data_IF_590862842212
#
_entry.id   IF_590862842212
#
_cell.length_a   1.000
_cell.length_b   1.000
_cell.length_c   1.000
_cell.angle_alpha   90.00
_cell.angle_beta   90.00
_cell.angle_gamma   90.00
#
_symmetry.space_group_name_H-M   'P 1'
#
loop_
_entity.id
_entity.type
_entity.pdbx_description
1 polymer ?
#
# COMPACT_ATOMS: atom_id res chain seq x y z
N UNK A 1 -8.99 13.19 -67.11
CA UNK A 1 -9.41 13.40 -65.19
C UNK A 1 -10.25 12.77 -64.47
N UNK A 2 -11.55 12.66 -64.80
CA UNK A 2 -12.69 12.08 -63.69
C UNK A 2 -12.08 10.14 -63.63
N UNK A 3 -10.99 9.59 -64.74
CA UNK A 3 -10.49 8.27 -64.54
C UNK A 3 -9.52 8.38 -63.48
N UNK A 4 -8.55 9.06 -63.53
CA UNK A 4 -7.19 9.41 -62.00
C UNK A 4 -8.06 9.43 -61.01
N UNK A 5 -9.09 10.72 -60.78
CA UNK A 5 -9.49 10.75 -59.06
C UNK A 5 -10.15 9.59 -58.48
N UNK A 6 -11.02 8.80 -59.60
CA UNK A 6 -11.50 7.33 -59.06
C UNK A 6 -10.52 6.48 -58.36
N UNK A 7 -9.15 6.45 -59.30
CA UNK A 7 -8.63 5.42 -58.57
C UNK A 7 -7.49 5.59 -57.49
N UNK A 8 -7.36 6.99 -57.42
CA UNK A 8 -6.74 7.44 -56.01
C UNK A 8 -7.93 7.41 -54.87
N UNK A 9 -8.78 7.45 -55.08
CA UNK A 9 -10.16 7.25 -53.85
C UNK A 9 -10.21 5.82 -53.80
N UNK A 10 -10.27 4.86 -54.38
CA UNK A 10 -10.04 3.23 -54.24
C UNK A 10 -8.79 3.09 -53.67
N UNK A 11 -7.60 3.74 -53.73
CA UNK A 11 -6.59 3.78 -53.06
C UNK A 11 -6.67 3.98 -51.86
N UNK A 12 -7.37 5.42 -51.66
CA UNK A 12 -6.95 5.40 -49.86
C UNK A 12 -7.93 4.91 -49.27
N UNK A 13 -9.10 4.41 -49.84
CA UNK A 13 -10.07 3.30 -49.14
C UNK A 13 -9.54 2.36 -48.65
N UNK A 14 -8.48 1.47 -49.28
CA UNK A 14 -7.64 0.09 -49.57
C UNK A 14 -6.93 0.76 -47.92
N UNK A 15 -6.58 1.78 -48.15
CA UNK A 15 -5.62 2.16 -47.09
C UNK A 15 -5.41 2.57 -46.24
N UNK A 16 -6.98 3.00 -46.02
CA UNK A 16 -7.66 3.09 -44.49
C UNK A 16 -7.81 1.90 -44.03
N UNK A 17 -8.43 0.87 -44.90
CA UNK A 17 -9.05 -0.38 -44.77
C UNK A 17 -7.84 -1.25 -43.56
N UNK A 18 -6.73 -1.31 -44.19
CA UNK A 18 -5.35 -1.84 -43.70
C UNK A 18 -4.89 -1.26 -42.65
N UNK A 19 -4.98 0.43 -42.24
CA UNK A 19 -5.22 0.79 -41.18
C UNK A 19 -6.09 0.80 -40.13
N UNK A 20 -7.28 0.55 -40.55
CA UNK A 20 -8.05 0.08 -39.46
C UNK A 20 -8.10 -1.42 -39.53
N UNK A 21 -7.21 -2.30 -40.23
CA UNK A 21 -7.67 -3.27 -39.58
C UNK A 21 -6.19 -3.91 -38.72
N UNK A 22 -4.86 -3.01 -39.01
CA UNK A 22 -3.94 -3.34 -37.79
C UNK A 22 -3.95 -2.83 -36.34
N UNK A 23 -5.13 -1.67 -36.78
CA UNK A 23 -5.56 -0.77 -35.25
C UNK A 23 -6.76 -2.12 -34.35
N UNK A 24 -7.09 -2.55 -35.62
CA UNK A 24 -8.41 -3.83 -34.94
C UNK A 24 -7.40 -4.88 -33.99
N UNK A 25 -6.95 -5.24 -34.60
CA UNK A 25 -5.85 -6.73 -34.52
C UNK A 25 -5.13 -5.80 -33.41
N UNK A 26 -4.72 -4.97 -33.35
CA UNK A 26 -3.82 -4.80 -31.82
C UNK A 26 -4.56 -3.99 -31.28
N UNK A 27 -6.05 -4.15 -31.11
CA UNK A 27 -6.69 -3.88 -29.52
C UNK A 27 -7.28 -5.52 -29.48
N UNK A 28 -7.40 -6.18 -30.64
CA UNK A 28 -7.62 -7.55 -29.90
C UNK A 28 -6.42 -8.16 -29.35
N UNK A 29 -5.07 -7.94 -29.76
CA UNK A 29 -3.90 -8.35 -29.14
C UNK A 29 -3.47 -8.01 -27.80
N UNK A 30 -4.49 -6.94 -27.24
CA UNK A 30 -3.96 -6.24 -26.25
C UNK A 30 -4.29 -6.99 -24.91
N UNK A 31 -3.10 -7.53 -24.46
CA UNK A 31 -2.74 -8.51 -23.46
C UNK A 31 -2.78 -7.24 -22.25
N UNK A 32 -3.94 -7.64 -21.03
CA UNK A 32 -3.57 -6.91 -19.86
C UNK A 32 -2.67 -6.60 -18.87
N UNK A 33 -2.20 -5.85 -18.76
CA UNK A 33 -1.13 -5.05 -17.87
C UNK A 33 -1.33 -5.80 -16.15
N UNK A 34 -0.45 -6.90 -16.02
CA UNK A 34 -1.46 -7.42 -14.64
C UNK A 34 -0.76 -6.61 -13.35
N UNK A 35 -2.37 -6.46 -13.10
CA UNK A 35 -3.02 -5.70 -12.05
C UNK A 35 -2.04 -6.59 -10.85
N UNK A 36 -1.30 -5.49 -9.79
CA UNK A 36 -0.95 -6.03 -8.85
C UNK A 36 -2.19 -6.41 -7.35
N UNK A 37 -2.73 -7.55 -7.92
CA UNK A 37 -4.27 -7.41 -6.69
C UNK A 37 -3.85 -8.71 -6.10
N UNK A 38 -3.36 -8.00 -4.60
CA UNK A 38 -3.28 -8.83 -3.87
C UNK A 38 -4.54 -9.83 -3.89
N UNK A 39 -4.20 -11.61 -3.46
CA UNK A 39 -4.94 -12.11 -2.95
C UNK A 39 -6.15 -12.36 -2.23
N UNK A 40 -7.30 -12.85 -2.34
CA UNK A 40 -8.16 -12.82 -1.30
C UNK A 40 -7.22 -13.67 -0.10
N UNK A 41 -6.68 -14.15 0.01
CA UNK A 41 -6.12 -15.50 0.58
C UNK A 41 -4.62 -14.76 1.15
N UNK A 42 -4.01 -13.99 0.68
CA UNK A 42 -2.95 -12.81 1.24
C UNK A 42 -3.27 -11.80 1.88
N UNK A 43 -4.65 -11.16 1.70
CA UNK A 43 -5.05 -9.77 2.43
C UNK A 43 -5.58 -10.70 3.86
N UNK A 44 -5.98 -12.05 4.23
CA UNK A 44 -6.32 -12.07 5.16
C UNK A 44 -5.40 -12.69 5.63
N UNK A 45 -4.08 -13.74 5.33
CA UNK A 45 -2.75 -13.71 6.27
C UNK A 45 -2.58 -12.01 7.02
N UNK A 46 -2.28 -11.39 6.11
CA UNK A 46 -1.95 -10.07 6.34
C UNK A 46 -2.49 -9.30 7.37
N UNK A 47 -4.19 -9.68 7.40
CA UNK A 47 -4.85 -9.12 8.43
C UNK A 47 -4.73 -9.96 9.66
N UNK A 48 -4.60 -11.23 9.38
CA UNK A 48 -4.55 -11.76 11.25
C UNK A 48 -2.91 -11.42 11.40
N UNK A 49 -1.85 -11.70 10.73
CA UNK A 49 -0.92 -10.87 11.15
C UNK A 49 -0.87 -9.49 11.73
N UNK A 50 -1.24 -8.48 11.38
CA UNK A 50 -1.75 -7.46 12.03
C UNK A 50 -2.15 -7.30 13.22
N UNK A 51 -3.16 -8.54 12.89
CA UNK A 51 -4.30 -8.24 14.55
C UNK A 51 -3.10 -9.55 16.07
N UNK A 52 -2.30 -10.04 15.40
CA UNK A 52 -1.49 -10.78 15.91
C UNK A 52 -0.40 -9.68 16.88
N UNK A 53 0.17 -8.97 15.99
CA UNK A 53 0.99 -7.77 16.26
C UNK A 53 0.61 -6.91 17.29
N UNK A 54 -0.96 -6.59 16.92
CA UNK A 54 -1.75 -5.89 18.04
C UNK A 54 -1.66 -6.00 19.50
N UNK A 55 -1.99 -7.78 19.44
CA UNK A 55 -2.14 -8.92 20.68
C UNK A 55 -0.96 -8.72 21.71
N UNK A 56 0.08 -8.93 20.44
CA UNK A 56 1.58 -8.68 21.21
C UNK A 56 1.99 -7.52 21.48
N UNK A 57 1.65 -6.74 21.24
CA UNK A 57 1.90 -5.23 21.95
C UNK A 57 1.21 -4.87 23.11
N UNK A 58 -0.41 -4.94 23.24
CA UNK A 58 -1.16 -4.79 23.83
C UNK A 58 -0.77 -5.68 25.23
N UNK A 59 -0.71 -6.52 24.97
CA UNK A 59 -0.34 -7.74 26.35
C UNK A 59 0.88 -7.56 26.89
N UNK A 60 2.49 -6.84 26.08
CA UNK A 60 3.40 -6.42 26.65
C UNK A 60 3.05 -5.13 27.55
N UNK A 61 2.27 -4.17 26.75
CA UNK A 61 2.00 -2.86 27.64
C UNK A 61 1.38 -3.09 29.12
N UNK A 62 0.29 -4.23 29.09
CA UNK A 62 -0.19 -4.25 29.95
C UNK A 62 0.49 -5.18 31.16
N UNK A 63 1.48 -5.87 30.63
CA UNK A 63 2.09 -6.67 31.96
C UNK A 63 3.45 -6.25 32.70
N UNK A 64 3.73 -4.89 31.33
CA UNK A 64 5.36 -4.03 31.70
C UNK A 64 5.20 -2.62 31.83
N UNK A 65 4.13 -1.91 31.38
CA UNK A 65 4.14 -0.53 31.19
C UNK A 65 2.98 -0.20 31.90
N UNK A 66 1.64 -0.55 31.76
CA UNK A 66 0.29 0.10 32.58
C UNK A 66 1.23 0.36 34.53
N UNK A 67 0.45 1.55 34.75
CA UNK A 67 -0.33 2.28 33.84
C UNK A 67 0.59 3.53 33.17
N UNK A 68 1.60 3.55 32.85
CA UNK A 68 2.57 4.67 32.28
C UNK A 68 1.69 5.54 31.02
N UNK A 69 2.16 5.60 30.22
CA UNK A 69 2.03 6.37 28.93
C UNK A 69 2.25 6.01 27.51
N UNK A 70 3.46 4.97 27.66
CA UNK A 70 3.79 4.48 26.50
C UNK A 70 4.79 3.35 26.84
N UNK A 71 5.21 2.22 26.27
CA UNK A 71 5.90 1.21 26.49
C UNK A 71 6.91 1.67 25.54
N UNK A 72 8.43 1.28 26.73
CA UNK A 72 9.40 1.28 25.65
C UNK A 72 9.65 -0.25 24.80
N UNK A 73 10.18 0.02 23.54
CA UNK A 73 10.21 -1.67 22.94
C UNK A 73 11.17 -2.20 23.23
N UNK A 74 12.32 -1.35 23.24
CA UNK A 74 14.02 -2.76 23.72
C UNK A 74 14.00 -2.68 25.35
N UNK A 75 14.16 -2.09 25.74
CA UNK A 75 13.64 -2.15 27.05
C UNK A 75 12.70 -2.82 28.09
N UNK A 76 11.40 -2.61 27.33
CA UNK A 76 10.01 -3.51 28.06
C UNK A 76 9.46 -2.77 28.94
N UNK A 77 9.51 -1.87 29.07
CA UNK A 77 9.39 -0.43 30.40
C UNK A 77 8.71 0.64 29.96
N UNK A 78 7.45 0.49 31.14
CA UNK A 78 6.91 1.92 30.80
C UNK A 78 7.33 3.25 30.98
N UNK A 79 6.86 4.42 30.01
CA UNK A 79 7.69 5.59 30.23
C UNK A 79 7.08 6.97 30.78
N UNK A 80 7.19 7.59 31.99
CA UNK A 80 6.45 8.27 32.77
C UNK A 80 6.62 9.34 31.80
N UNK A 81 5.50 10.24 31.74
CA UNK A 81 6.21 11.86 31.51
C UNK A 81 6.83 12.57 32.48
N UNK A 82 7.63 13.37 32.56
CA UNK A 82 7.90 14.19 33.93
C UNK A 82 9.12 13.25 34.49
N UNK A 83 8.84 12.45 34.34
CA UNK A 83 10.23 11.21 35.47
C UNK A 83 11.12 10.86 34.30
N UNK A 84 10.77 9.98 33.02
CA UNK A 84 12.12 10.34 32.20
C UNK A 84 12.17 11.19 31.46
N UNK A 85 13.83 11.39 30.78
CA UNK A 85 14.06 12.15 30.55
C UNK A 85 13.33 13.03 29.42
N UNK A 86 13.33 14.23 28.89
CA UNK A 86 12.40 14.31 27.71
C UNK A 86 13.09 14.09 26.16
N UNK A 87 12.41 13.46 25.44
CA UNK A 87 13.11 13.85 24.00
C UNK A 87 12.77 14.58 23.15
N UNK A 88 12.61 15.89 23.48
CA UNK A 88 11.91 17.62 22.89
C UNK A 88 10.22 16.97 22.69
N UNK A 89 10.45 17.83 21.69
CA UNK A 89 9.20 18.02 20.86
C UNK A 89 8.48 17.20 20.69
N UNK A 90 8.89 15.91 20.46
CA UNK A 90 8.10 14.38 20.46
C UNK A 90 7.42 14.16 21.50
N UNK A 91 7.62 14.47 22.43
CA UNK A 91 6.69 14.19 23.89
C UNK A 91 5.84 15.18 23.85
N UNK A 92 5.92 16.65 23.15
CA UNK A 92 4.75 17.61 23.33
C UNK A 92 3.64 17.42 22.58
N UNK A 93 4.01 16.99 20.91
CA UNK A 93 3.16 16.49 20.10
C UNK A 93 2.52 15.17 20.51
N UNK A 94 3.14 13.81 20.93
CA UNK A 94 2.28 13.04 21.19
C UNK A 94 1.08 12.85 21.86
N UNK A 95 0.48 13.52 22.76
CA UNK A 95 -0.02 14.08 23.09
C UNK A 95 -0.49 13.21 24.49
N UNK A 96 -1.44 12.86 25.89
CA UNK A 96 -1.25 11.77 26.55
C UNK A 96 -2.34 10.62 26.01
N UNK A 97 -1.49 10.56 24.93
CA UNK A 97 -2.26 8.89 24.47
C UNK A 97 -1.29 7.76 25.33
N UNK A 98 -2.12 6.55 25.43
CA UNK A 98 -1.36 5.58 25.57
C UNK A 98 -0.84 4.88 24.34
N UNK A 99 0.52 4.78 24.28
CA UNK A 99 1.23 4.00 23.19
C UNK A 99 1.88 2.57 23.26
N UNK A 100 0.63 2.09 22.56
CA UNK A 100 1.27 0.45 22.33
C UNK A 100 2.39 -0.05 21.53
N UNK A 101 3.96 -0.57 21.47
CA UNK A 101 4.77 -0.66 20.71
C UNK A 101 5.01 -2.26 20.60
N UNK A 102 5.78 -2.92 19.77
CA UNK A 102 6.04 -3.98 20.11
C UNK A 102 7.36 -4.23 21.22
N UNK A 103 7.40 -4.84 22.31
CA UNK A 103 7.94 -5.09 23.16
C UNK A 103 8.66 -6.16 22.34
N UNK A 104 10.56 -6.62 22.53
CA UNK A 104 11.38 -7.20 21.86
C UNK A 104 12.38 -7.57 22.78
N UNK A 105 12.88 -8.26 24.04
CA UNK A 105 13.34 -8.12 25.17
C UNK A 105 14.85 -8.83 24.04
N UNK A 106 15.70 -8.38 24.15
CA UNK A 106 16.94 -8.65 24.04
C UNK A 106 17.55 -9.44 24.75
#
# INVERSE_FOLDING_TARGET
MASQSLVTLQHNNFLIGMFAFVIFASLVFSESLPTQNMSRKERTELRNEARDMFNHAYTAYMNNAYPADELMPLSCKGRYRGITPSRGDMDDILGKYELFVLCYPF
#
